data_IF_886211360746
#
_entry.id   IF_886211360746
#
_cell.length_a   1.000
_cell.length_b   1.000
_cell.length_c   1.000
_cell.angle_alpha   90.00
_cell.angle_beta   90.00
_cell.angle_gamma   90.00
#
_symmetry.space_group_name_H-M   'P 1'
#
loop_
_entity.id
_entity.type
_entity.pdbx_description
1 polymer ?
#
# COMPACT_ATOMS: atom_id res chain seq x y z
N UNK A 1 19.63 -7.34 -12.12
CA UNK A 1 17.98 -8.34 -12.79
C UNK A 1 17.04 -8.67 -11.57
N UNK A 2 16.43 -7.47 -11.13
CA UNK A 2 14.91 -7.11 -9.89
C UNK A 2 14.11 -8.85 -10.39
N UNK A 3 14.32 -10.46 -10.33
CA UNK A 3 13.68 -10.87 -10.40
C UNK A 3 12.10 -10.32 -9.22
N UNK A 4 10.95 -9.96 -10.24
CA UNK A 4 9.90 -9.27 -10.08
C UNK A 4 9.00 -10.49 -9.87
N UNK A 5 9.14 -11.20 -8.37
CA UNK A 5 7.98 -12.16 -8.28
C UNK A 5 6.79 -11.41 -7.84
N UNK A 6 5.96 -12.29 -7.90
CA UNK A 6 4.48 -11.63 -7.68
C UNK A 6 4.38 -12.10 -5.63
N UNK A 7 3.02 -11.15 -5.50
CA UNK A 7 3.04 -11.05 -4.08
C UNK A 7 2.21 -12.32 -3.79
N UNK A 8 2.52 -13.05 -2.34
CA UNK A 8 1.79 -14.27 -2.25
C UNK A 8 1.35 -13.63 -0.61
N UNK A 9 1.93 -13.16 -0.29
CA UNK A 9 1.74 -12.40 1.50
C UNK A 9 1.53 -11.41 1.65
N UNK A 10 0.99 -10.86 2.45
CA UNK A 10 1.28 -9.40 3.19
C UNK A 10 0.80 -9.49 4.41
N UNK A 11 1.85 -9.03 5.65
CA UNK A 11 1.73 -8.67 6.99
C UNK A 11 2.30 -7.67 7.18
N UNK A 12 1.21 -6.55 8.22
CA UNK A 12 1.81 -5.14 8.73
C UNK A 12 1.45 -5.63 10.16
N UNK A 13 2.80 -5.74 11.48
CA UNK A 13 2.69 -5.32 12.84
C UNK A 13 2.91 -4.23 13.13
N UNK A 14 2.72 -4.07 14.75
CA UNK A 14 3.63 -3.17 15.56
C UNK A 14 4.77 -4.15 15.99
N UNK A 15 5.86 -3.55 16.20
CA UNK A 15 6.90 -3.79 17.21
C UNK A 15 7.33 -3.06 18.01
N UNK A 16 6.90 -3.10 19.46
CA UNK A 16 6.91 -2.66 20.59
C UNK A 16 8.44 -1.68 21.16
N UNK A 17 9.44 -2.98 20.85
CA UNK A 17 11.11 -2.43 21.35
C UNK A 17 11.13 -1.21 20.00
N UNK A 18 10.97 -1.62 18.86
CA UNK A 18 11.28 -0.35 18.21
C UNK A 18 10.56 0.25 17.68
N UNK A 19 9.10 0.50 18.60
CA UNK A 19 8.40 1.84 18.33
C UNK A 19 7.60 1.88 16.77
N UNK A 20 7.54 1.02 15.97
CA UNK A 20 7.26 0.88 14.42
C UNK A 20 7.05 -0.07 13.89
N UNK A 21 6.19 0.12 12.49
CA UNK A 21 4.97 -1.21 12.32
C UNK A 21 6.35 -1.90 11.21
N UNK A 22 6.34 -3.50 11.27
CA UNK A 22 7.00 -4.17 10.41
C UNK A 22 6.00 -4.36 9.32
N UNK A 23 6.22 -3.82 7.89
CA UNK A 23 5.60 -4.47 6.86
C UNK A 23 6.46 -5.59 6.52
N UNK A 24 6.04 -6.91 6.48
CA UNK A 24 6.52 -8.11 5.60
C UNK A 24 5.75 -8.62 4.34
N UNK A 25 6.41 -8.35 3.21
CA UNK A 25 5.84 -8.81 1.90
C UNK A 25 6.34 -10.26 1.69
N UNK A 26 5.13 -11.16 1.41
CA UNK A 26 6.41 -12.81 1.03
C UNK A 26 5.66 -12.97 0.03
N UNK A 27 6.41 -13.27 -1.09
CA UNK A 27 6.68 -13.26 -2.91
C UNK A 27 6.43 -14.70 -2.97
N UNK A 28 6.15 -14.69 -4.46
CA UNK A 28 5.69 -16.25 -4.46
C UNK A 28 7.20 -17.40 -5.06
N UNK A 29 8.09 -16.75 -4.43
CA UNK A 29 9.81 -17.63 -5.12
C UNK A 29 9.71 -17.91 -3.38
N UNK A 30 9.47 -17.93 -2.88
CA UNK A 30 9.34 -18.32 -0.98
C UNK A 30 10.52 -17.29 -0.57
N UNK A 31 10.62 -15.66 -1.62
CA UNK A 31 11.40 -14.85 -0.26
C UNK A 31 10.30 -14.12 0.32
N UNK A 32 11.20 -12.80 1.39
CA UNK A 32 10.67 -12.19 2.04
C UNK A 32 11.28 -10.51 1.59
N UNK A 33 10.55 -9.56 1.37
CA UNK A 33 10.59 -8.34 1.81
C UNK A 33 10.35 -7.59 2.94
N UNK A 34 11.21 -7.30 4.22
CA UNK A 34 10.66 -6.30 5.30
C UNK A 34 11.20 -5.47 5.21
N UNK A 35 10.25 -4.82 5.90
CA UNK A 35 10.16 -3.06 6.01
C UNK A 35 9.97 -2.09 7.19
N UNK A 36 10.30 -1.49 7.96
CA UNK A 36 10.18 -0.43 9.00
C UNK A 36 9.53 0.39 8.05
N UNK A 37 8.38 0.44 9.20
CA UNK A 37 7.42 1.44 8.67
C UNK A 37 7.54 2.66 10.36
N UNK A 38 8.14 4.20 10.26
CA UNK A 38 7.82 4.84 11.30
C UNK A 38 6.22 5.54 10.87
N UNK A 39 5.81 6.00 12.53
CA UNK A 39 4.40 6.53 12.39
C UNK A 39 4.59 7.80 11.24
N UNK A 40 5.61 8.65 10.90
CA UNK A 40 5.04 9.27 9.61
C UNK A 40 5.19 9.05 8.45
N UNK A 41 5.72 7.63 8.38
CA UNK A 41 5.72 7.39 7.21
C UNK A 41 4.07 6.39 7.03
N UNK A 42 3.72 5.86 8.17
CA UNK A 42 2.33 5.09 7.92
C UNK A 42 1.21 6.29 8.21
N UNK A 43 1.51 7.16 7.97
CA UNK A 43 0.30 8.30 7.83
C UNK A 43 0.47 9.05 6.56
N UNK A 44 1.55 9.32 5.92
CA UNK A 44 2.00 9.02 4.53
C UNK A 44 1.22 7.73 3.73
N UNK A 45 1.48 6.62 4.08
CA UNK A 45 1.16 6.04 3.13
C UNK A 45 -0.56 5.80 3.78
N UNK A 46 -1.28 5.95 4.94
CA UNK A 46 -3.04 5.93 4.81
C UNK A 46 -3.54 7.06 3.85
N UNK A 47 -2.94 8.51 3.71
CA UNK A 47 -3.69 9.39 2.80
C UNK A 47 -3.20 9.03 1.36
N UNK A 48 -2.16 8.15 1.27
CA UNK A 48 -1.64 7.28 -0.31
C UNK A 48 -2.85 6.19 -0.84
N UNK A 49 -3.30 5.34 0.04
CA UNK A 49 -4.04 4.22 0.16
C UNK A 49 -5.92 4.73 0.13
N UNK A 50 -5.54 5.53 0.32
CA UNK A 50 -7.07 6.30 0.04
C UNK A 50 -7.30 7.24 -0.80
N UNK A 51 -6.54 7.68 -1.54
CA UNK A 51 -6.09 8.21 -2.97
C UNK A 51 -6.54 7.12 -3.86
N UNK A 52 -5.49 6.17 -3.67
CA UNK A 52 -5.23 4.71 -4.56
C UNK A 52 -6.84 4.74 -4.64
N UNK A 53 -7.39 4.23 -3.66
CA UNK A 53 -8.74 3.26 -4.11
C UNK A 53 -9.88 4.52 -4.37
N UNK A 54 -9.89 5.62 -3.85
CA UNK A 54 -10.62 6.25 -4.91
C UNK A 54 -10.79 6.26 -6.39
N UNK A 55 -9.72 5.77 -6.75
CA UNK A 55 -8.88 5.60 -8.48
C UNK A 55 -9.28 4.71 -8.63
N UNK A 56 -9.76 3.40 -8.32
CA UNK A 56 -9.63 2.18 -8.71
C UNK A 56 -11.48 1.78 -8.17
N UNK A 57 -12.29 2.94 -7.96
CA UNK A 57 -13.98 2.58 -7.97
C UNK A 57 -13.71 3.20 -9.53
N UNK A 58 -15.03 1.79 -10.37
CA UNK A 58 -15.36 2.20 -11.41
C UNK A 58 -16.06 3.53 -11.22
N UNK A 59 -15.70 4.04 -11.73
CA UNK A 59 -16.51 6.03 -12.35
C UNK A 59 -17.29 4.95 -13.42
N UNK A 60 -18.69 4.64 -13.66
CA UNK A 60 -19.31 3.95 -14.54
C UNK A 60 -19.46 5.64 -15.79
N UNK A 61 -18.88 5.36 -16.47
CA UNK A 61 -18.73 6.80 -17.79
C UNK A 61 -17.55 5.90 -18.60
N UNK A 62 -17.01 4.93 -18.72
CA UNK A 62 -16.08 4.17 -19.64
C UNK A 62 -16.57 2.78 -20.51
N UNK A 63 -17.65 3.21 -20.91
CA UNK A 63 -18.36 2.74 -22.34
C UNK A 63 -18.42 3.62 -23.28
N UNK A 64 -17.05 3.87 -23.75
CA UNK A 64 -17.24 4.53 -25.42
C UNK A 64 -16.37 2.78 -26.16
N UNK A 65 -17.10 3.00 -26.82
CA UNK A 65 -16.99 1.80 -27.67
C UNK A 65 -16.07 1.89 -28.56
N UNK A 66 -14.62 1.13 -28.74
CA UNK A 66 -13.48 1.33 -29.46
C UNK A 66 -13.54 1.21 -30.84
N UNK A 67 -13.62 2.42 -31.85
CA UNK A 67 -13.57 2.50 -33.24
C UNK A 67 -12.20 2.21 -33.93
N UNK A 68 -11.87 0.79 -33.84
CA UNK A 68 -10.40 0.59 -34.03
C UNK A 68 -10.44 0.48 -35.83
N UNK A 69 -9.74 1.63 -36.38
CA UNK A 69 -9.40 1.35 -38.07
C UNK A 69 -7.99 2.28 -37.50
N UNK A 70 -6.80 1.79 -37.10
CA UNK A 70 -5.31 2.57 -37.70
C UNK A 70 -4.35 0.85 -37.10
N UNK A 71 -3.36 1.14 -38.21
CA UNK A 71 -2.10 0.00 -38.01
C UNK A 71 -1.70 0.14 -37.40
N UNK A 72 -1.94 0.72 -35.99
CA UNK A 72 -1.16 0.69 -34.71
C UNK A 72 -1.97 -0.63 -33.53
N UNK A 73 -3.26 -0.57 -33.68
CA UNK A 73 -3.62 -1.43 -32.13
C UNK A 73 -3.37 -2.74 -32.55
N UNK A 74 -2.52 -3.56 -33.46
CA UNK A 74 -1.48 -4.81 -33.09
C UNK A 74 -0.96 -4.41 -31.76
N UNK A 75 0.19 -3.29 -31.50
CA UNK A 75 0.76 -3.28 -30.59
C UNK A 75 0.27 -3.01 -29.10
N UNK A 76 -0.30 -1.88 -29.31
CA UNK A 76 -1.77 -1.91 -27.88
C UNK A 76 -2.59 -2.98 -27.68
N UNK A 77 -2.64 -3.74 -28.58
CA UNK A 77 -3.60 -4.81 -28.07
C UNK A 77 -2.17 -6.19 -27.47
N UNK A 78 -1.20 -6.14 -27.86
CA UNK A 78 -0.10 -7.13 -27.28
C UNK A 78 0.39 -6.80 -26.21
N UNK A 79 0.53 -5.24 -25.90
CA UNK A 79 1.04 -4.95 -24.17
C UNK A 79 -0.53 -4.92 -23.44
N UNK A 80 -1.50 -4.70 -23.92
CA UNK A 80 -2.94 -5.05 -22.89
C UNK A 80 -2.88 -6.36 -22.49
N UNK A 81 -2.60 -7.80 -23.55
CA UNK A 81 -2.88 -8.68 -22.90
C UNK A 81 -1.52 -9.13 -22.16
N UNK A 82 -0.05 -8.58 -22.28
CA UNK A 82 0.84 -8.99 -21.13
C UNK A 82 0.61 -8.10 -20.17
N UNK A 83 0.12 -7.00 -20.19
CA UNK A 83 -0.63 -6.28 -18.70
C UNK A 83 -1.53 -7.24 -18.13
N UNK A 84 -2.43 -7.70 -18.89
CA UNK A 84 -3.68 -8.59 -18.05
C UNK A 84 -3.06 -10.28 -17.74
N UNK A 85 -2.06 -10.45 -18.53
CA UNK A 85 -1.24 -11.50 -17.91
C UNK A 85 -0.40 -11.35 -16.37
N UNK A 86 0.39 -10.37 -16.22
CA UNK A 86 0.94 -9.72 -15.30
C UNK A 86 0.15 -9.70 -14.07
N UNK A 87 -0.82 -8.93 -14.11
CA UNK A 87 -2.20 -8.56 -13.09
C UNK A 87 -2.80 -9.57 -13.01
N UNK A 88 -3.39 -10.86 -13.75
CA UNK A 88 -3.58 -12.00 -13.35
C UNK A 88 -2.45 -13.10 -12.65
N UNK A 89 -1.97 -12.99 -13.01
CA UNK A 89 -0.46 -13.64 -11.97
C UNK A 89 -0.31 -13.60 -10.78
N UNK A 90 -0.45 -12.12 -10.81
CA UNK A 90 -0.54 -11.42 -9.11
C UNK A 90 -1.48 -11.37 -8.48
N UNK A 91 -2.93 -11.55 -8.98
CA UNK A 91 -3.88 -11.95 -8.47
C UNK A 91 -4.33 -13.36 -8.03
N UNK A 92 -3.85 -14.34 -8.84
CA UNK A 92 -3.86 -15.40 -8.50
C UNK A 92 -3.54 -16.16 -7.85
N UNK A 93 -2.92 -15.99 -6.60
CA UNK A 93 -1.97 -16.45 -5.42
C UNK A 93 -1.85 -15.74 -4.01
N UNK A 94 -2.66 -14.21 -4.18
CA UNK A 94 -2.66 -13.76 -3.24
C UNK A 94 -3.22 -14.28 -2.07
N UNK A 95 -3.03 -14.68 -1.05
CA UNK A 95 -3.76 -15.35 0.72
C UNK A 95 -3.55 -14.18 1.28
N UNK A 96 -4.61 -13.81 2.08
CA UNK A 96 -5.11 -12.37 3.16
C UNK A 96 -6.04 -13.69 4.08
N UNK A 97 -5.93 -15.33 4.00
CA UNK A 97 -7.21 -16.21 4.90
C UNK A 97 -5.73 -16.77 5.81
N UNK A 98 -4.60 -17.04 5.25
CA UNK A 98 -3.74 -18.03 6.26
C UNK A 98 -2.77 -17.14 7.45
N UNK A 99 -2.45 -17.73 8.37
CA UNK A 99 -1.66 -17.24 9.15
C UNK A 99 -0.77 -16.87 8.24
N UNK A 100 0.51 -15.93 8.39
CA UNK A 100 1.78 -15.24 7.53
C UNK A 100 2.64 -16.05 7.84
N UNK A 101 3.13 -16.79 6.12
CA UNK A 101 4.14 -17.90 6.20
C UNK A 101 5.46 -16.95 7.63
N UNK A 102 6.10 -18.14 8.25
CA UNK A 102 7.36 -16.96 8.98
C UNK A 102 8.70 -18.29 8.17
N UNK A 103 8.56 -18.85 7.63
CA UNK A 103 9.83 -19.65 6.63
C UNK A 103 10.60 -19.23 5.59
N UNK A 104 9.60 -17.60 5.13
CA UNK A 104 10.58 -17.41 3.75
C UNK A 104 12.07 -16.83 4.47
N UNK A 105 12.56 -17.06 3.00
CA UNK A 105 14.00 -16.53 2.85
C UNK A 105 14.08 -15.13 2.57
N UNK A 106 14.75 -14.20 3.69
CA UNK A 106 15.05 -12.76 3.37
C UNK A 106 16.07 -12.41 1.93
N UNK A 107 15.03 -11.37 1.38
CA UNK A 107 16.09 -10.36 0.26
C UNK A 107 16.65 -9.69 0.79
N UNK A 108 16.89 -9.26 2.19
CA UNK A 108 17.82 -8.61 2.69
C UNK A 108 18.34 -8.74 4.25
N UNK A 109 19.56 -8.37 4.38
CA UNK A 109 19.95 -9.02 5.61
C UNK A 109 19.28 -8.82 7.36
N UNK A 110 18.70 -7.28 7.03
CA UNK A 110 18.11 -6.62 7.83
C UNK A 110 16.43 -6.15 7.16
N UNK A 111 15.69 -5.93 7.96
CA UNK A 111 14.61 -4.96 7.48
C UNK A 111 14.90 -3.61 7.17
N UNK A 112 14.09 -3.09 5.96
CA UNK A 112 14.90 -1.78 5.46
C UNK A 112 13.70 -0.83 5.65
N UNK A 113 14.40 0.42 6.18
CA UNK A 113 13.73 1.16 6.81
C UNK A 113 12.91 2.77 5.58
N UNK A 114 12.03 2.39 5.46
CA UNK A 114 10.92 3.26 4.77
C UNK A 114 11.13 5.15 5.12
N UNK A 115 11.50 6.00 4.27
CA UNK A 115 11.85 7.20 4.25
C UNK A 115 11.17 8.07 3.72
N UNK A 116 10.39 7.46 2.80
CA UNK A 116 9.61 8.04 1.38
C UNK A 116 8.47 7.06 1.29
N UNK A 117 7.91 7.66 1.40
CA UNK A 117 6.20 6.80 0.61
C UNK A 117 5.19 7.48 -0.42
N UNK A 118 5.22 6.94 -1.60
CA UNK A 118 4.73 7.88 -2.56
C UNK A 118 3.16 6.37 -3.11
N UNK A 119 2.55 6.94 -3.79
CA UNK A 119 1.30 6.04 -4.95
C UNK A 119 1.35 7.00 -6.27
N UNK A 120 2.28 5.96 -7.26
CA UNK A 120 3.00 6.39 -8.47
C UNK A 120 1.81 5.75 -9.61
N UNK A 121 0.87 6.82 -10.32
CA UNK A 121 -0.20 6.11 -11.39
C UNK A 121 0.79 6.31 -12.48
N UNK A 122 0.47 5.59 -13.88
CA UNK A 122 1.53 6.05 -14.94
C UNK A 122 0.27 5.12 -15.86
N UNK A 123 -0.30 6.67 -16.83
CA UNK A 123 -1.13 6.08 -17.98
C UNK A 123 -2.37 5.43 -17.01
N UNK A 124 -3.05 4.40 -18.11
CA UNK A 124 -4.07 3.62 -16.81
C UNK A 124 -3.92 2.75 -16.97
N UNK A 125 -2.09 2.41 -15.67
CA UNK A 125 -1.76 1.33 -15.30
C UNK A 125 -2.40 1.23 -14.10
N UNK A 126 -2.84 0.36 -12.88
CA UNK A 126 -2.69 0.25 -11.83
C UNK A 126 -1.66 1.18 -10.64
N UNK A 127 -2.59 1.87 -9.91
CA UNK A 127 -1.39 2.60 -8.82
C UNK A 127 -0.60 1.70 -8.42
N UNK A 128 0.72 2.11 -8.29
CA UNK A 128 1.58 1.43 -7.20
C UNK A 128 2.33 2.14 -6.05
N UNK A 129 2.43 1.28 -5.33
CA UNK A 129 3.16 2.28 -3.65
C UNK A 129 4.34 1.83 -3.66
N UNK A 130 5.02 2.95 -3.77
CA UNK A 130 6.37 3.40 -3.69
C UNK A 130 6.89 3.79 -2.22
N UNK A 131 7.58 2.28 -1.70
CA UNK A 131 8.73 2.74 -0.69
C UNK A 131 10.03 3.09 -0.76
N UNK A 132 10.69 4.04 -0.68
CA UNK A 132 11.30 4.31 -0.66
C UNK A 132 12.72 4.13 0.55
N UNK A 133 13.53 3.81 0.56
CA UNK A 133 14.29 2.83 1.69
C UNK A 133 15.31 3.76 1.87
N UNK A 134 15.83 4.13 3.12
CA UNK A 134 16.86 4.90 3.89
C UNK A 134 18.37 4.06 2.59
N UNK A 135 18.44 2.77 2.43
CA UNK A 135 19.62 2.25 1.89
C UNK A 135 19.88 2.24 0.45
N UNK A 136 18.75 3.59 -0.08
CA UNK A 136 18.84 3.59 -1.45
C UNK A 136 17.75 2.68 -1.93
N UNK A 137 16.70 1.60 -1.57
CA UNK A 137 16.29 0.41 -2.46
C UNK A 137 15.18 1.24 -2.49
N UNK A 138 14.12 0.90 -3.08
CA UNK A 138 12.96 1.11 -3.53
C UNK A 138 11.73 -0.18 -3.26
N UNK A 139 10.60 -0.21 -2.11
CA UNK A 139 9.74 -1.75 -2.40
C UNK A 139 8.67 -0.61 -3.06
N UNK A 140 8.64 -1.78 -4.37
CA UNK A 140 7.47 -1.21 -5.15
C UNK A 140 5.99 -2.54 -5.22
N UNK A 141 4.78 -2.06 -4.76
CA UNK A 141 3.73 -2.77 -4.52
C UNK A 141 2.40 -2.11 -5.57
N UNK A 142 2.17 -3.33 -6.65
CA UNK A 142 1.27 -2.67 -7.19
C UNK A 142 -0.40 -2.80 -6.38
N UNK A 143 -1.25 -1.59 -6.69
CA UNK A 143 -2.18 -1.99 -5.45
C UNK A 143 -2.94 -2.45 -6.94
N UNK A 144 -3.67 -3.46 -6.38
CA UNK A 144 -4.99 -3.75 -6.54
C UNK A 144 -6.34 -3.37 -5.25
N UNK A 145 -7.48 -3.54 -5.55
CA UNK A 145 -8.41 -3.36 -4.73
C UNK A 145 -8.45 -4.02 -3.73
N UNK A 146 -8.16 -5.29 -3.57
CA UNK A 146 -7.73 -6.34 -2.27
C UNK A 146 -6.45 -6.00 -1.69
N UNK A 147 -5.50 -5.06 -2.31
CA UNK A 147 -4.55 -5.05 -1.89
C UNK A 147 -4.75 -3.84 -0.81
N UNK A 148 -5.11 -3.17 -1.75
CA UNK A 148 -6.17 -2.06 -0.77
C UNK A 148 -6.48 -1.70 0.48
N UNK A 149 -7.37 -2.65 0.65
CA UNK A 149 -8.12 -2.76 1.66
C UNK A 149 -7.43 -3.47 2.60
N UNK A 150 -6.67 -4.62 2.08
CA UNK A 150 -5.60 -5.41 2.92
C UNK A 150 -4.83 -4.25 3.85
N UNK A 151 -4.20 -3.64 3.30
CA UNK A 151 -3.49 -2.70 3.79
C UNK A 151 -4.41 -1.44 4.65
N UNK A 152 -5.36 -0.99 4.36
CA UNK A 152 -5.83 -0.39 5.01
C UNK A 152 -6.39 -0.88 6.48
N UNK A 153 -6.64 -2.16 6.38
CA UNK A 153 -7.24 -3.24 7.24
C UNK A 153 -6.06 -3.15 8.66
N UNK A 154 -4.95 -3.82 8.05
CA UNK A 154 -4.00 -3.79 8.61
C UNK A 154 -3.49 -2.58 9.66
N UNK A 155 -3.02 -1.77 8.82
CA UNK A 155 -2.69 -0.53 9.05
C UNK A 155 -3.87 0.13 10.80
N UNK A 156 -5.27 0.32 10.21
CA UNK A 156 -5.96 0.21 11.06
C UNK A 156 -5.90 -0.67 12.53
N UNK A 157 -5.62 -2.25 12.36
CA UNK A 157 -5.18 -2.81 13.60
C UNK A 157 -3.66 -2.69 14.43
N UNK A 158 -2.76 -2.24 13.78
CA UNK A 158 -1.73 -2.41 13.71
C UNK A 158 -1.22 -1.06 14.50
N UNK A 159 -1.56 0.36 13.84
CA UNK A 159 -1.42 1.80 14.83
C UNK A 159 -2.42 2.14 16.13
N UNK A 160 -3.37 0.89 16.10
CA UNK A 160 -4.50 0.95 17.60
C UNK A 160 -3.99 0.43 18.24
N UNK A 161 -2.77 -0.71 18.25
CA UNK A 161 -1.95 -1.64 19.00
C UNK A 161 -1.06 -0.78 19.24
N UNK A 162 0.16 0.24 18.39
CA UNK A 162 0.81 0.89 18.74
C UNK A 162 0.13 2.10 19.37
N UNK A 163 -0.93 2.46 19.20
CA UNK A 163 -1.68 3.57 19.96
C UNK A 163 -1.67 5.01 19.64
N UNK A 164 -1.31 4.55 18.24
CA UNK A 164 -1.00 5.56 17.28
C UNK A 164 -2.38 6.13 16.66
N UNK A 165 -2.82 7.69 16.96
CA UNK A 165 -4.19 8.00 16.91
C UNK A 165 -3.60 8.56 15.29
N UNK A 166 -3.84 8.09 14.02
CA UNK A 166 -3.49 8.12 13.26
C UNK A 166 -4.79 8.07 11.93
N UNK A 167 -5.85 7.87 12.55
CA UNK A 167 -6.93 8.25 12.02
C UNK A 167 -8.12 8.92 12.15
N UNK A 168 -7.78 10.22 12.86
CA UNK A 168 -8.94 10.95 13.21
C UNK A 168 -9.13 11.43 11.44
N UNK A 169 -10.40 11.34 11.04
CA UNK A 169 -11.24 11.93 10.28
C UNK A 169 -11.43 13.90 11.13
N UNK A 170 -11.29 14.33 10.25
CA UNK A 170 -11.30 15.57 10.40
C UNK A 170 -13.48 16.13 10.97
N UNK A 171 -13.29 15.42 11.76
CA UNK A 171 -14.82 15.71 13.18
C UNK A 171 -14.27 15.88 14.05
N UNK A 172 -14.56 16.87 14.55
CA UNK A 172 -14.77 17.29 15.97
C UNK A 172 -13.34 17.39 16.87
N UNK A 173 -12.86 18.43 16.35
CA UNK A 173 -12.17 19.20 16.92
C UNK A 173 -13.32 19.94 18.07
N UNK A 174 -13.54 19.51 19.18
CA UNK A 174 -14.33 20.24 19.80
C UNK A 174 -13.12 21.27 20.81
N UNK A 175 -13.52 22.30 20.31
CA UNK A 175 -12.64 23.30 21.25
C UNK A 175 -13.03 23.38 22.26
N UNK A 176 -12.65 23.16 23.31
CA UNK A 176 -12.44 23.48 24.71
C UNK A 176 -13.02 24.97 25.04
N UNK A 177 -13.71 25.44 25.05
CA UNK A 177 -13.84 26.99 25.62
C UNK A 177 -13.86 26.97 27.05
N UNK A 178 -12.34 27.31 27.42
CA UNK A 178 -12.42 27.54 29.18
C UNK A 178 -13.53 28.53 29.43
N UNK A 179 -14.59 28.56 30.68
CA UNK A 179 -14.56 29.82 31.01
C UNK A 179 -13.92 30.72 31.68
N UNK A 180 -13.65 31.90 31.42
CA UNK A 180 -12.86 33.17 31.76
C UNK A 180 -13.87 33.55 33.02
N UNK A 181 -13.01 32.81 34.34
CA UNK A 181 -12.97 33.02 35.61
C UNK A 181 -12.26 34.25 35.75
N UNK A 182 -13.03 35.34 35.66
CA UNK A 182 -12.51 36.74 36.18
C UNK A 182 -13.14 37.13 37.38
N UNK A 183 -12.05 36.80 38.10
CA UNK A 183 -12.23 37.08 39.56
C UNK A 183 -12.68 38.61 40.01
N UNK A 184 -13.02 38.42 40.91
CA UNK A 184 -13.76 40.31 41.27
C UNK A 184 -12.46 40.14 42.85
N UNK A 185 -12.91 41.90 42.52
CA UNK A 185 -12.01 42.87 43.45
C UNK A 185 -12.90 43.62 43.66
#
# INVERSE_FOLDING_TARGET
>A
MTNESAIEQINLGFNEPEDRLLLKVGLADKTEVAVWITRRICKAMWIALQGAGATLLPTSSQFAAPNIVTPNGKSEAIESFQKEAVVQNNLANLDFKSEYMADRQARSDAPMLAILCLVVTIGAQLPQLDLQCSNGQSVKILLTNELVRALTNMMQMATREAGWDLFIEAGNAQVSVMPNQQTVH
#
